data_IF_179305942871
#
_entry.id   IF_179305942871
#
_cell.length_a   1.000
_cell.length_b   1.000
_cell.length_c   1.000
_cell.angle_alpha   90.00
_cell.angle_beta   90.00
_cell.angle_gamma   90.00
#
_symmetry.space_group_name_H-M   'P 1'
#
loop_
_entity.id
_entity.type
_entity.pdbx_description
1 polymer ?
#
# COMPACT_ATOMS: atom_id res chain seq x y z
N UNK A 1 0.54 -9.68 -1.39
CA UNK A 1 0.26 -8.96 -3.14
C UNK A 1 0.74 -10.56 -3.91
N UNK A 2 2.06 -10.56 -4.17
CA UNK A 2 2.46 -11.47 -5.04
C UNK A 2 1.55 -12.59 -4.87
N UNK A 3 1.61 -13.94 -4.43
CA UNK A 3 0.48 -14.53 -3.97
C UNK A 3 -0.92 -14.54 -3.84
N UNK A 4 -1.76 -12.93 -3.96
CA UNK A 4 -2.64 -12.75 -4.45
C UNK A 4 -2.38 -12.90 -6.73
N UNK A 5 -1.72 -11.85 -7.16
CA UNK A 5 -1.51 -11.76 -8.42
C UNK A 5 -1.28 -13.11 -9.05
N UNK A 6 -0.75 -13.93 -7.77
CA UNK A 6 -0.16 -15.42 -8.69
C UNK A 6 -1.56 -16.14 -9.09
N UNK A 7 -2.42 -15.98 -8.26
CA UNK A 7 -3.79 -17.10 -8.20
C UNK A 7 -4.74 -16.20 -8.58
N UNK A 8 -5.29 -15.29 -8.94
CA UNK A 8 -6.34 -14.62 -9.50
C UNK A 8 -6.27 -15.05 -10.76
N UNK A 9 -7.90 -15.57 -10.96
CA UNK A 9 -8.54 -16.16 -11.85
C UNK A 9 -9.64 -15.06 -12.51
N UNK A 10 -10.18 -15.69 -13.90
CA UNK A 10 -11.25 -14.50 -14.19
C UNK A 10 -10.66 -13.38 -15.91
N UNK A 11 -11.53 -12.95 -16.67
CA UNK A 11 -10.75 -12.46 -17.65
C UNK A 11 -11.82 -11.17 -17.47
N UNK A 12 -10.60 -10.07 -17.44
CA UNK A 12 -11.27 -8.38 -17.24
C UNK A 12 -11.05 -7.81 -18.67
N UNK A 13 -10.69 -7.66 -20.07
CA UNK A 13 -9.93 -6.99 -20.88
C UNK A 13 -9.80 -5.93 -20.77
N UNK A 14 -11.18 -5.36 -20.46
CA UNK A 14 -11.44 -4.14 -20.54
C UNK A 14 -11.00 -2.81 -19.44
N UNK A 15 -9.76 -3.55 -18.37
CA UNK A 15 -9.18 -3.24 -16.73
C UNK A 15 -8.04 -2.84 -17.47
N UNK A 16 -7.38 -1.42 -16.78
CA UNK A 16 -6.17 -1.43 -16.58
C UNK A 16 -5.69 -1.55 -15.24
N UNK A 17 -4.55 -2.51 -15.14
CA UNK A 17 -3.61 -2.33 -14.05
C UNK A 17 -2.71 -1.35 -13.86
N UNK A 18 -2.67 -0.49 -12.62
CA UNK A 18 -1.65 0.13 -12.10
C UNK A 18 -1.28 -0.45 -11.23
N UNK A 19 0.13 0.27 -10.34
CA UNK A 19 0.54 0.04 -9.61
C UNK A 19 0.43 1.34 -8.50
N UNK A 20 -0.23 1.17 -7.39
CA UNK A 20 -0.50 2.33 -6.66
C UNK A 20 0.52 3.29 -5.45
N UNK A 21 1.96 2.67 -6.61
CA UNK A 21 2.92 3.30 -5.40
C UNK A 21 4.16 3.06 -6.18
N UNK A 22 4.98 3.82 -6.43
CA UNK A 22 6.42 3.67 -6.92
C UNK A 22 7.37 2.53 -6.50
N UNK A 23 8.23 2.22 -7.18
CA UNK A 23 8.97 0.81 -6.87
C UNK A 23 9.79 0.95 -4.87
N UNK A 24 9.41 0.11 -4.92
CA UNK A 24 10.18 -0.24 -3.24
C UNK A 24 11.17 -1.33 -3.07
N UNK A 25 12.63 -1.04 -2.81
CA UNK A 25 13.76 -1.47 -2.54
C UNK A 25 14.01 -2.41 -3.70
N UNK A 26 14.88 -3.68 -3.71
CA UNK A 26 15.92 -4.33 -4.69
C UNK A 26 15.33 -5.25 -4.82
N UNK A 27 14.34 -6.02 -4.59
CA UNK A 27 13.81 -7.51 -4.99
C UNK A 27 12.81 -7.29 -5.83
N UNK A 28 12.92 -7.87 -7.32
CA UNK A 28 11.45 -7.35 -8.30
C UNK A 28 10.58 -8.16 -8.18
N UNK A 29 10.62 -9.08 -7.68
CA UNK A 29 8.79 -10.25 -7.41
C UNK A 29 8.20 -9.54 -6.38
N UNK A 30 8.90 -8.12 -5.71
CA UNK A 30 7.66 -7.64 -4.63
C UNK A 30 7.34 -6.08 -5.15
N UNK A 31 8.16 -5.95 -6.22
CA UNK A 31 7.94 -4.38 -6.71
C UNK A 31 6.22 -4.50 -6.98
N UNK A 32 5.84 -3.22 -6.98
CA UNK A 32 4.64 -2.45 -7.04
C UNK A 32 4.28 -3.03 -8.51
N UNK A 33 4.90 -2.50 -9.74
CA UNK A 33 4.84 -2.70 -11.12
C UNK A 33 4.93 -4.22 -11.24
N UNK A 34 5.66 -4.93 -10.83
CA UNK A 34 5.87 -6.55 -11.04
C UNK A 34 4.46 -7.00 -11.30
N UNK A 35 4.00 -7.12 -9.36
CA UNK A 35 2.47 -6.98 -9.14
C UNK A 35 1.49 -7.38 -10.03
N UNK A 36 1.60 -5.45 -10.47
CA UNK A 36 0.79 -5.06 -11.49
C UNK A 36 0.59 -5.84 -12.71
N UNK A 37 1.74 -6.12 -13.20
CA UNK A 37 1.94 -6.91 -14.64
C UNK A 37 1.71 -8.14 -14.21
N UNK A 38 1.60 -8.75 -13.46
CA UNK A 38 1.18 -10.49 -12.74
C UNK A 38 -0.22 -10.47 -13.03
N UNK A 39 -0.62 -9.57 -12.30
CA UNK A 39 -1.89 -9.61 -12.42
C UNK A 39 -2.90 -8.55 -13.18
N UNK A 40 -2.25 -8.42 -14.05
CA UNK A 40 -3.17 -7.90 -15.48
C UNK A 40 -3.06 -9.33 -16.41
N UNK A 41 -1.63 -9.91 -16.54
CA UNK A 41 -1.73 -10.76 -17.54
C UNK A 41 -2.63 -11.97 -17.13
N UNK A 42 -2.67 -12.23 -15.82
CA UNK A 42 -3.77 -13.09 -15.47
C UNK A 42 -5.26 -12.60 -15.21
N UNK A 43 -5.50 -11.38 -15.54
CA UNK A 43 -7.15 -10.94 -15.84
C UNK A 43 -7.19 -10.66 -17.71
N UNK A 44 -6.33 -10.96 -18.39
CA UNK A 44 -5.83 -10.34 -19.59
C UNK A 44 -5.99 -9.29 -19.79
N UNK A 45 -6.28 -8.24 -18.66
CA UNK A 45 -6.08 -6.81 -19.02
C UNK A 45 -4.84 -5.92 -19.29
N UNK A 46 -5.06 -4.85 -19.54
CA UNK A 46 -3.74 -4.10 -20.22
C UNK A 46 -3.61 -3.21 -18.57
N UNK A 47 -2.08 -2.97 -18.71
CA UNK A 47 -1.32 -2.32 -17.73
C UNK A 47 -0.14 -1.33 -18.41
N UNK A 48 -0.34 -0.36 -16.83
CA UNK A 48 0.35 1.20 -17.33
C UNK A 48 1.64 0.78 -15.78
N UNK A 49 2.87 1.18 -16.19
CA UNK A 49 4.01 1.11 -15.01
C UNK A 49 4.42 2.12 -14.41
N UNK A 50 4.52 2.35 -13.32
CA UNK A 50 5.38 3.70 -12.57
C UNK A 50 6.49 4.01 -12.21
N UNK A 51 7.25 4.11 -13.04
CA UNK A 51 8.96 4.45 -12.97
C UNK A 51 9.40 5.53 -11.84
N UNK A 52 8.66 5.81 -10.90
CA UNK A 52 9.11 6.35 -9.99
C UNK A 52 9.83 5.75 -8.60
N UNK A 53 10.48 5.87 -7.84
CA UNK A 53 11.50 5.27 -6.50
C UNK A 53 9.95 5.50 -5.83
N UNK A 54 9.67 4.77 -4.80
CA UNK A 54 8.43 4.36 -3.31
C UNK A 54 8.87 5.85 -2.44
N UNK A 55 10.05 6.17 -2.60
CA UNK A 55 10.48 7.23 -1.37
C UNK A 55 11.08 8.26 -1.79
N UNK A 56 11.09 9.50 -2.08
CA UNK A 56 11.74 10.47 -2.73
C UNK A 56 11.58 12.00 -1.83
N UNK A 57 12.37 12.58 -2.08
CA UNK A 57 12.25 13.94 -1.14
C UNK A 57 11.17 14.36 -2.59
N UNK A 58 10.35 15.59 -1.25
CA UNK A 58 9.70 16.31 -2.19
C UNK A 58 9.80 17.05 -3.62
N UNK A 59 11.01 17.71 -3.26
CA UNK A 59 11.41 18.91 -4.62
C UNK A 59 11.95 17.30 -5.66
N UNK A 60 12.38 16.32 -5.68
CA UNK A 60 12.65 15.31 -6.38
C UNK A 60 10.94 15.07 -7.10
N UNK A 61 10.30 14.82 -6.32
CA UNK A 61 8.97 14.61 -6.46
C UNK A 61 7.76 15.49 -7.37
N UNK A 62 7.88 16.45 -7.13
CA UNK A 62 7.65 18.02 -7.67
C UNK A 62 7.95 18.31 -9.11
N UNK A 63 9.49 18.12 -9.49
CA UNK A 63 10.09 17.96 -10.32
C UNK A 63 9.72 17.14 -11.47
N UNK A 64 9.49 15.93 -11.12
CA UNK A 64 9.40 14.38 -11.32
C UNK A 64 7.67 14.39 -12.30
N UNK A 65 7.02 15.33 -11.35
CA UNK A 65 5.48 15.18 -11.70
C UNK A 65 5.48 16.98 -12.38
N UNK A 66 6.58 17.47 -12.67
CA UNK A 66 6.22 18.82 -13.61
C UNK A 66 6.50 18.45 -15.00
N UNK A 67 7.53 17.99 -15.07
CA UNK A 67 8.25 17.65 -16.18
C UNK A 67 8.27 16.09 -16.91
N UNK A 68 7.79 14.94 -16.36
CA UNK A 68 7.38 14.29 -16.96
C UNK A 68 6.07 13.57 -17.35
N UNK A 69 5.34 13.77 -18.58
CA UNK A 69 4.35 13.95 -19.06
C UNK A 69 3.44 12.16 -18.65
N UNK A 70 4.42 11.34 -18.91
CA UNK A 70 4.26 9.94 -18.87
C UNK A 70 4.17 9.85 -17.68
N UNK A 71 4.54 10.06 -16.52
CA UNK A 71 4.29 9.68 -14.83
C UNK A 71 3.38 10.65 -14.47
N UNK A 72 2.99 11.28 -14.94
CA UNK A 72 1.26 11.82 -14.53
C UNK A 72 0.76 11.29 -15.39
N UNK A 73 0.43 11.21 -16.36
CA UNK A 73 -0.65 9.99 -17.00
C UNK A 73 -0.88 9.35 -16.37
N UNK A 74 -0.02 8.30 -15.37
CA UNK A 74 -0.07 6.95 -14.84
C UNK A 74 -0.65 7.63 -13.26
N UNK A 75 0.09 8.77 -12.80
CA UNK A 75 -0.87 9.32 -11.43
C UNK A 75 -2.20 9.28 -11.48
N UNK A 76 -2.63 10.28 -12.10
CA UNK A 76 -3.92 10.83 -12.43
C UNK A 76 -4.96 9.12 -12.91
N UNK A 77 -4.99 8.22 -13.56
CA UNK A 77 -5.19 7.09 -13.77
C UNK A 77 -5.38 6.29 -12.37
N UNK A 78 -3.83 6.73 -11.66
CA UNK A 78 -3.98 5.69 -10.12
C UNK A 78 -5.18 6.63 -9.40
N UNK A 79 -5.23 7.78 -9.21
CA UNK A 79 -6.21 8.64 -8.40
C UNK A 79 -7.55 8.48 -8.96
N UNK A 80 -7.96 8.30 -10.06
CA UNK A 80 -8.92 7.95 -10.47
C UNK A 80 -9.22 6.43 -10.73
N UNK A 81 -8.76 5.66 -9.90
CA UNK A 81 -8.86 3.91 -10.17
C UNK A 81 -10.51 3.19 -9.21
N UNK A 82 -11.08 2.73 -10.34
CA UNK A 82 -12.38 1.96 -9.44
C UNK A 82 -12.05 1.57 -7.94
N UNK A 83 -11.03 0.49 -7.78
CA UNK A 83 -10.94 -0.76 -7.64
C UNK A 83 -9.43 -0.32 -7.22
N UNK A 84 -8.89 -0.75 -5.61
CA UNK A 84 -7.71 -0.44 -5.30
C UNK A 84 -8.17 -1.91 -4.53
N UNK A 85 -6.46 -2.78 -4.32
CA UNK A 85 -6.44 -3.65 -3.90
C UNK A 85 -4.72 -3.27 -3.19
N UNK A 86 -4.56 -3.73 -1.83
CA UNK A 86 -2.90 -3.43 -1.23
C UNK A 86 -3.18 -4.46 0.04
N UNK A 87 -1.42 -4.25 0.72
CA UNK A 87 -1.30 -4.91 1.48
C UNK A 87 -0.81 -4.33 2.58
N UNK A 88 -0.97 -4.53 3.87
CA UNK A 88 -0.71 -3.94 5.12
C UNK A 88 0.88 -4.61 5.60
N UNK A 89 1.61 -3.93 5.89
CA UNK A 89 3.06 -3.80 6.52
C UNK A 89 2.77 -3.96 7.94
N UNK A 90 4.13 -4.48 8.84
CA UNK A 90 4.17 -4.12 10.31
C UNK A 90 4.96 -2.92 10.24
N UNK A 91 5.05 -2.21 10.43
CA UNK A 91 5.42 -0.38 10.96
C UNK A 91 7.08 -0.38 10.83
N UNK A 92 7.96 -1.52 11.88
CA UNK A 92 9.15 -1.99 12.00
C UNK A 92 9.84 -2.46 11.04
N UNK A 93 8.81 -3.37 10.19
CA UNK A 93 9.44 -4.09 9.00
C UNK A 93 9.63 -3.35 7.60
N UNK A 94 8.76 -2.51 7.39
CA UNK A 94 8.46 -1.78 5.81
C UNK A 94 9.45 -0.39 6.38
N UNK A 95 9.38 0.14 7.50
CA UNK A 95 10.45 1.01 7.87
C UNK A 95 11.75 0.67 7.23
N UNK A 96 12.41 -0.30 7.47
CA UNK A 96 13.99 -1.28 7.44
C UNK A 96 13.39 -1.43 6.05
N UNK A 97 12.34 -1.87 5.44
CA UNK A 97 12.62 -2.33 3.49
C UNK A 97 12.64 -0.72 3.16
N UNK A 98 12.18 -0.02 3.51
CA UNK A 98 12.06 1.67 2.71
C UNK A 98 13.78 2.23 2.74
N UNK A 99 14.46 1.59 4.21
CA UNK A 99 15.92 1.83 4.22
C UNK A 99 15.56 3.41 5.44
N UNK A 100 14.43 3.94 5.82
CA UNK A 100 14.50 4.93 6.64
C UNK A 100 15.47 5.01 7.58
N UNK A 101 16.13 6.48 7.76
CA UNK A 101 17.20 6.92 8.84
C UNK A 101 16.74 6.46 9.91
N UNK A 102 17.92 6.10 11.00
CA UNK A 102 17.73 5.55 12.51
C UNK A 102 17.02 6.78 13.14
N UNK A 103 17.03 7.72 12.92
CA UNK A 103 15.92 9.12 13.74
C UNK A 103 14.49 8.59 13.29
N UNK A 104 14.14 8.60 11.90
CA UNK A 104 12.77 8.00 12.10
C UNK A 104 12.59 6.73 12.35
N UNK A 105 13.28 5.80 12.43
CA UNK A 105 12.73 4.62 13.37
C UNK A 105 12.65 4.91 14.64
N UNK A 106 13.09 5.53 15.17
CA UNK A 106 13.54 5.91 16.86
C UNK A 106 12.03 6.74 16.78
N UNK A 107 11.60 7.41 15.86
CA UNK A 107 10.17 8.24 16.20
C UNK A 107 9.16 6.98 16.07
N UNK A 108 9.36 6.42 15.31
CA UNK A 108 8.01 5.19 14.51
C UNK A 108 7.70 4.71 15.74
N UNK A 109 9.12 3.73 16.76
CA UNK A 109 8.89 3.48 17.52
C UNK A 109 8.87 3.77 19.22
N UNK A 110 8.96 5.30 19.32
CA UNK A 110 8.50 6.29 20.34
C UNK A 110 6.76 6.62 20.14
N UNK A 111 6.73 7.10 19.31
CA UNK A 111 5.10 7.39 18.92
C UNK A 111 4.35 6.52 18.72
N UNK A 112 4.76 4.76 19.05
CA UNK A 112 3.33 3.36 19.04
C UNK A 112 3.27 2.99 17.43
N UNK A 113 3.63 3.59 16.46
CA UNK A 113 3.76 3.19 14.58
C UNK A 113 3.31 1.59 15.17
N UNK A 114 2.17 0.83 14.56
CA UNK A 114 2.67 -0.73 14.50
C UNK A 114 2.43 -1.09 13.14
N UNK A 115 1.48 -0.21 12.49
CA UNK A 115 0.79 -0.33 11.17
C UNK A 115 1.30 0.49 10.04
N UNK A 116 1.38 -0.17 8.87
CA UNK A 116 1.92 0.69 7.57
C UNK A 116 1.29 0.12 6.41
N UNK A 117 0.23 0.74 5.47
CA UNK A 117 -0.01 0.97 3.71
C UNK A 117 0.20 2.22 3.67
N UNK A 118 0.94 2.28 2.36
CA UNK A 118 0.87 2.98 0.76
C UNK A 118 2.12 4.71 1.59
N UNK A 119 2.92 3.56 2.57
CA UNK A 119 4.21 4.43 3.51
C UNK A 119 3.42 5.31 4.06
N UNK A 120 2.15 5.53 4.93
CA UNK A 120 1.53 5.84 5.81
C UNK A 120 1.86 5.02 7.27
N UNK A 121 2.38 5.25 8.11
CA UNK A 121 2.40 4.55 9.38
C UNK A 121 1.62 4.89 10.53
N UNK A 122 0.64 4.14 10.92
CA UNK A 122 -0.10 4.59 11.60
C UNK A 122 0.17 3.71 13.33
N UNK A 123 -0.37 3.75 14.59
CA UNK A 123 -0.28 3.49 15.61
C UNK A 123 -1.66 2.83 15.84
N UNK A 124 -1.55 1.87 16.74
CA UNK A 124 -2.47 0.94 16.88
C UNK A 124 -4.11 1.70 17.17
N UNK A 125 -4.28 2.70 18.09
CA UNK A 125 -5.52 3.49 17.49
C UNK A 125 -5.87 4.01 15.99
N UNK A 126 -5.10 4.27 15.27
CA UNK A 126 -5.31 4.80 13.31
C UNK A 126 -4.85 6.07 13.75
N UNK A 127 -4.24 6.39 14.63
CA UNK A 127 -3.57 8.01 14.63
C UNK A 127 -2.31 7.99 13.23
N UNK A 128 -1.65 8.43 12.36
CA UNK A 128 -1.14 8.68 11.59
C UNK A 128 0.24 9.39 12.18
N UNK A 129 1.37 8.27 12.34
CA UNK A 129 3.08 8.79 12.80
C UNK A 129 3.40 9.52 11.84
N UNK A 130 3.52 8.70 11.06
CA UNK A 130 4.65 9.57 9.75
C UNK A 130 4.14 8.60 8.38
N UNK A 131 4.74 10.08 7.31
CA UNK A 131 4.30 9.76 6.34
C UNK A 131 5.45 9.64 5.19
N UNK A 132 6.19 8.87 4.10
CA UNK A 132 6.95 9.05 3.05
C UNK A 132 6.10 9.09 1.63
N UNK A 133 6.99 10.16 1.29
CA UNK A 133 6.27 11.13 0.07
C UNK A 133 6.68 10.14 -0.72
N UNK A 134 5.42 10.45 -1.91
CA UNK A 134 5.07 9.26 -3.05
C UNK A 134 4.81 9.57 -4.27
N UNK A 135 4.84 9.21 -5.37
CA UNK A 135 4.09 9.79 -6.83
C UNK A 135 2.51 9.01 -6.59
N UNK A 136 2.33 7.89 -5.60
CA UNK A 136 0.96 7.40 -5.71
C UNK A 136 -0.06 7.77 -5.05
N UNK A 137 -0.92 7.12 -4.65
CA UNK A 137 -2.03 7.18 -3.73
C UNK A 137 -1.39 7.32 -1.94
N UNK A 138 -2.41 8.37 -1.48
CA UNK A 138 -2.29 8.21 -0.20
C UNK A 138 -3.57 7.81 0.97
N UNK A 139 -3.51 7.52 2.02
CA UNK A 139 -4.45 6.96 3.07
C UNK A 139 -5.88 8.59 2.63
N UNK A 140 -5.66 9.33 2.25
CA UNK A 140 -7.06 11.03 2.03
C UNK A 140 -7.44 10.50 0.70
N UNK A 141 -6.14 10.10 -0.42
CA UNK A 141 -7.11 9.64 -1.46
C UNK A 141 -8.04 8.40 -1.64
N UNK A 142 -8.10 7.74 -0.64
CA UNK A 142 -8.78 6.51 -0.53
C UNK A 142 -10.29 6.79 -0.67
N UNK A 143 -10.69 8.33 -0.04
CA UNK A 143 -11.89 8.46 -0.09
C UNK A 143 -12.90 8.78 -1.71
N UNK A 144 -12.27 8.18 -2.35
CA UNK A 144 -12.36 8.79 -3.84
C UNK A 144 -12.33 7.20 -4.76
N UNK A 145 -12.25 6.42 -3.96
CA UNK A 145 -11.91 5.33 -4.58
C UNK A 145 -13.01 4.27 -4.12
N UNK A 146 -13.64 3.42 -5.24
CA UNK A 146 -14.52 3.42 -5.72
C UNK A 146 -14.86 1.54 -4.22
N UNK A 147 -13.87 1.03 -4.55
CA UNK A 147 -13.83 -0.50 -3.97
C UNK A 147 -12.18 -0.56 -3.35
N UNK A 148 -11.90 -0.35 -1.85
CA UNK A 148 -10.64 -0.74 -1.28
C UNK A 148 -10.58 -2.35 -0.52
N UNK A 149 -9.77 -3.39 -1.30
CA UNK A 149 -9.22 -4.27 -0.37
C UNK A 149 -7.95 -4.53 -0.03
N UNK A 150 -8.27 -4.27 1.18
CA UNK A 150 -6.86 -4.97 2.00
C UNK A 150 -6.63 -6.56 1.92
N UNK A 151 -5.50 -6.85 1.46
CA UNK A 151 -5.18 -7.93 2.07
C UNK A 151 -3.88 -8.16 2.50
N UNK A 152 -4.16 -9.14 4.21
CA UNK A 152 -2.84 -9.17 5.01
C UNK A 152 -3.40 -10.32 6.03
N UNK A 153 -2.30 -10.81 6.44
CA UNK A 153 -2.49 -12.35 7.21
C UNK A 153 -1.63 -13.10 7.59
N UNK A 154 -1.70 -13.67 9.05
CA UNK A 154 -0.41 -14.21 10.08
C UNK A 154 -1.27 -13.22 11.11
N UNK A 155 -1.10 -13.97 12.20
CA UNK A 155 -1.26 -13.50 13.67
C UNK A 155 -0.41 -12.33 14.00
N UNK A 156 0.96 -12.22 13.41
CA UNK A 156 1.84 -11.26 13.78
C UNK A 156 1.77 -9.75 13.12
N UNK A 157 0.94 -10.00 12.48
CA UNK A 157 0.41 -8.55 11.65
C UNK A 157 -1.21 -7.87 12.07
N UNK A 158 -1.93 -8.76 12.88
CA UNK A 158 -2.97 -8.26 13.49
C UNK A 158 -3.25 -6.71 13.90
N UNK A 159 -2.55 -6.50 14.74
CA UNK A 159 -2.31 -5.15 15.52
C UNK A 159 -2.00 -3.91 14.20
N UNK A 160 -1.27 -4.43 13.05
CA UNK A 160 -1.08 -3.84 12.13
C UNK A 160 -2.10 -3.48 10.91
N UNK A 161 -3.19 -4.74 10.93
CA UNK A 161 -4.27 -4.70 10.29
C UNK A 161 -5.10 -3.60 10.43
N UNK A 162 -5.25 -3.78 11.69
CA UNK A 162 -6.24 -3.13 13.41
C UNK A 162 -5.70 -1.54 13.09
N UNK A 163 -4.33 -1.34 12.93
CA UNK A 163 -4.59 0.22 12.75
C UNK A 163 -4.95 1.01 11.63
N UNK A 164 -4.31 0.11 10.22
CA UNK A 164 -4.68 1.01 9.08
C UNK A 164 -5.98 0.78 8.87
N UNK A 165 -7.27 -0.09 9.36
CA UNK A 165 -8.67 -0.61 9.12
C UNK A 165 -8.98 0.79 10.33
N UNK A 166 -8.54 1.44 11.54
CA UNK A 166 -8.57 2.34 12.13
C UNK A 166 -8.46 3.80 11.50
N UNK A 167 -7.53 3.70 10.57
CA UNK A 167 -6.75 4.95 9.95
C UNK A 167 -7.21 5.17 8.59
N UNK A 168 -7.89 4.06 8.66
CA UNK A 168 -8.95 4.62 6.93
C UNK A 168 -10.00 3.51 6.57
N UNK A 169 -10.70 3.93 5.99
CA UNK A 169 -11.92 3.18 4.80
C UNK A 169 -11.03 1.82 4.43
N UNK A 170 -11.74 0.88 4.30
CA UNK A 170 -11.65 -0.53 4.22
C UNK A 170 -13.27 -0.74 3.77
N UNK A 171 -13.26 -1.41 2.83
CA UNK A 171 -14.71 -1.71 2.04
C UNK A 171 -13.56 -4.03 2.73
N UNK A 172 -13.54 -4.21 1.98
CA UNK A 172 -13.01 -5.48 2.28
C UNK A 172 -11.78 -6.28 3.12
N UNK A 173 -12.08 -6.62 3.88
CA UNK A 173 -10.64 -7.31 4.48
C UNK A 173 -10.42 -8.74 4.00
N UNK A 174 -9.41 -9.32 3.24
CA UNK A 174 -8.96 -10.47 3.20
C UNK A 174 -7.99 -11.06 4.19
N UNK A 175 -7.98 -11.67 4.88
CA UNK A 175 -7.17 -12.79 6.40
C UNK A 175 -7.24 -13.44 6.39
N UNK A 176 -6.55 -14.24 7.25
CA UNK A 176 -6.80 -15.34 8.17
C UNK A 176 -7.53 -15.57 9.18
N UNK A 177 -7.50 -16.58 9.33
CA UNK A 177 -8.38 -16.70 11.07
C UNK A 177 -7.63 -16.44 11.98
N UNK A 178 -6.42 -16.96 11.99
CA UNK A 178 -5.45 -16.71 12.95
C UNK A 178 -5.51 -14.89 13.00
N UNK A 179 -5.29 -13.89 12.47
CA UNK A 179 -4.97 -12.90 12.49
C UNK A 179 -6.80 -12.14 12.45
N UNK A 180 -7.33 -12.41 12.15
CA UNK A 180 -9.14 -12.57 12.37
C UNK A 180 -9.26 -12.41 13.75
N UNK A 181 -8.86 -13.97 14.34
CA UNK A 181 -9.36 -14.05 15.95
C UNK A 181 -8.75 -12.69 16.93
N UNK A 182 -7.26 -12.71 16.65
CA UNK A 182 -6.18 -11.90 17.27
C UNK A 182 -6.84 -10.22 17.29
N UNK A 183 -7.49 -9.65 16.27
CA UNK A 183 -7.71 -8.62 15.40
C UNK A 183 -8.73 -8.24 16.22
N UNK A 184 -9.94 -8.92 16.50
CA UNK A 184 -11.08 -8.98 17.25
C UNK A 184 -10.80 -9.39 18.50
N UNK A 185 -9.71 -10.32 19.56
CA UNK A 185 -9.65 -9.94 20.33
C UNK A 185 -8.70 -7.83 20.95
N UNK A 186 -8.13 -7.74 20.36
CA UNK A 186 -7.74 -6.35 20.34
C UNK A 186 -8.57 -5.45 20.43
N UNK A 187 -9.85 -5.76 19.84
CA UNK A 187 -10.58 -4.44 19.62
C UNK A 187 -11.70 -4.55 20.48
N UNK A 188 -11.79 -5.65 21.06
CA UNK A 188 -12.64 -5.62 22.79
C UNK A 188 -12.11 -5.45 23.96
N UNK A 189 -10.96 -5.20 23.78
CA UNK A 189 -9.96 -4.68 24.69
C UNK A 189 -9.79 -2.88 25.11
N UNK A 190 -9.98 -2.32 24.07
CA UNK A 190 -10.34 -0.88 24.11
C UNK A 190 -11.74 -0.80 23.94
#
# INVERSE_FOLDING_TARGET
MEGMAANVSGSQPNTVVVPARGGLGDNVELQANTIATVLAQKLGASYRQLYVPDCVSEDILNSILKEDIGVRAVVDIIKQADILVHGVGRASVMARHRRLGSEVIAKLEADGAVGEAFGQYCALDGRQVYMTNNAGLMLQDLQHIGTIIGIAGGKSKAAAILSVIRASRQDILITDEAAAHEILKMAKEQ
#
